data_IF_665685045500
#
_entry.id   IF_665685045500
#
_cell.length_a   1.000
_cell.length_b   1.000
_cell.length_c   1.000
_cell.angle_alpha   90.00
_cell.angle_beta   90.00
_cell.angle_gamma   90.00
#
_symmetry.space_group_name_H-M   'P 1'
#
loop_
_entity.id
_entity.type
_entity.pdbx_description
1 polymer ?
#
# COMPACT_ATOMS: atom_id res chain seq x y z
N UNK A 1 -16.39 -11.48 -15.84
CA UNK A 1 -16.09 -9.53 -15.69
C UNK A 1 -16.75 -8.10 -15.38
N UNK A 2 -17.97 -8.26 -14.28
CA UNK A 2 -17.91 -7.38 -14.01
C UNK A 2 -17.24 -6.91 -12.51
N UNK A 3 -16.85 -8.30 -11.89
CA UNK A 3 -16.54 -8.11 -10.55
C UNK A 3 -15.28 -7.66 -10.88
N UNK A 4 -14.34 -8.04 -11.88
CA UNK A 4 -12.31 -7.33 -11.92
C UNK A 4 -12.95 -6.27 -12.37
N UNK A 5 -13.86 -5.72 -13.15
CA UNK A 5 -13.81 -3.80 -13.19
C UNK A 5 -14.14 -3.59 -12.08
N UNK A 6 -15.23 -3.89 -11.13
CA UNK A 6 -15.86 -3.02 -9.93
C UNK A 6 -14.16 -2.75 -8.94
N UNK A 7 -13.24 -4.35 -8.89
CA UNK A 7 -12.41 -4.60 -8.31
C UNK A 7 -10.70 -3.30 -8.12
N UNK A 8 -11.21 -3.25 -9.66
CA UNK A 8 -10.27 -2.16 -10.07
C UNK A 8 -10.31 -1.07 -10.19
N UNK A 9 -12.09 -0.32 -10.07
CA UNK A 9 -12.01 0.74 -9.75
C UNK A 9 -12.09 1.58 -8.59
N UNK A 10 -12.73 0.21 -7.57
CA UNK A 10 -12.67 0.73 -6.06
C UNK A 10 -11.10 0.46 -5.52
N UNK A 11 -10.25 -0.50 -6.05
CA UNK A 11 -8.59 -0.20 -5.86
C UNK A 11 -8.39 1.17 -6.55
N UNK A 12 -8.43 2.23 -7.50
CA UNK A 12 -8.05 2.95 -7.69
C UNK A 12 -8.73 4.31 -6.69
N UNK A 13 -9.66 4.18 -6.25
CA UNK A 13 -10.19 4.64 -5.75
C UNK A 13 -9.77 5.03 -4.03
N UNK A 14 -9.34 4.06 -3.64
CA UNK A 14 -8.41 3.65 -2.40
C UNK A 14 -6.94 4.37 -2.79
N UNK A 15 -6.33 3.86 -3.95
CA UNK A 15 -5.23 4.32 -3.84
C UNK A 15 -5.34 5.68 -4.34
N UNK A 16 -6.58 6.64 -4.55
CA UNK A 16 -6.94 8.21 -4.10
C UNK A 16 -6.64 8.76 -2.63
N UNK A 17 -7.38 7.94 -1.91
CA UNK A 17 -7.56 7.68 -0.94
C UNK A 17 -5.91 7.71 0.34
N UNK A 18 -5.38 7.07 -0.73
CA UNK A 18 -3.62 7.23 0.20
C UNK A 18 -2.59 8.14 -0.39
N UNK A 19 -3.28 8.42 -1.76
CA UNK A 19 -2.52 9.83 -2.40
C UNK A 19 -3.24 10.98 -1.65
N UNK A 20 -3.98 10.90 -1.67
CA UNK A 20 -4.56 12.72 -1.17
C UNK A 20 -4.57 12.72 0.55
N UNK A 21 -4.74 11.47 1.25
CA UNK A 21 -4.54 12.01 2.47
C UNK A 21 -2.72 12.50 2.97
N UNK A 22 -1.74 12.46 2.09
CA UNK A 22 -0.32 12.61 2.27
C UNK A 22 -0.68 14.06 2.62
N UNK A 23 -1.38 15.18 1.94
CA UNK A 23 -1.02 16.50 2.51
C UNK A 23 -2.01 16.75 3.94
N UNK A 24 -2.88 15.87 4.12
CA UNK A 24 -3.06 15.85 6.00
C UNK A 24 -2.13 15.01 7.17
N UNK A 25 -1.37 14.18 6.19
CA UNK A 25 -0.47 13.36 7.20
C UNK A 25 0.83 13.95 7.38
N UNK A 26 1.04 15.04 6.66
CA UNK A 26 1.91 15.57 6.57
C UNK A 26 2.20 16.85 7.48
N UNK A 27 0.82 17.44 7.69
CA UNK A 27 0.27 18.57 8.85
C UNK A 27 0.44 17.51 10.24
N UNK A 28 0.13 16.44 10.60
CA UNK A 28 -0.08 16.11 10.98
C UNK A 28 1.14 15.46 12.15
N UNK A 29 1.88 15.13 11.00
CA UNK A 29 3.55 14.90 11.79
C UNK A 29 4.56 15.98 11.59
N UNK A 30 4.06 17.43 12.20
CA UNK A 30 4.93 18.15 12.59
C UNK A 30 4.56 17.97 13.87
N UNK A 31 3.56 17.56 14.89
CA UNK A 31 2.86 17.60 15.92
C UNK A 31 2.90 16.27 16.59
N UNK A 32 2.96 15.16 16.17
CA UNK A 32 3.19 13.53 16.32
C UNK A 32 4.17 12.79 15.48
N UNK A 33 4.64 11.95 16.08
CA UNK A 33 5.75 10.95 15.70
C UNK A 33 5.63 10.12 14.87
N UNK A 34 5.92 9.95 13.71
CA UNK A 34 5.65 8.65 12.67
C UNK A 34 5.00 7.54 13.40
N UNK A 35 5.88 6.82 14.12
CA UNK A 35 5.38 5.33 14.68
C UNK A 35 3.89 5.60 15.52
N UNK A 36 3.97 6.57 16.07
CA UNK A 36 2.53 6.97 17.06
C UNK A 36 1.58 6.95 15.83
N UNK A 37 1.94 8.43 15.22
CA UNK A 37 0.49 8.28 14.17
C UNK A 37 0.51 6.77 13.30
N UNK A 38 1.04 6.15 13.10
CA UNK A 38 0.79 4.81 12.42
C UNK A 38 -0.02 3.73 13.47
N UNK A 39 0.79 3.91 14.59
CA UNK A 39 0.29 3.40 15.46
C UNK A 39 -1.27 3.42 16.13
N UNK A 40 -1.57 4.47 16.09
CA UNK A 40 -3.08 5.34 16.69
C UNK A 40 -3.97 5.18 15.26
N UNK A 41 -3.92 5.41 14.04
CA UNK A 41 -4.80 5.28 12.81
C UNK A 41 -4.98 3.80 12.43
N UNK A 42 -4.14 3.15 12.80
CA UNK A 42 -4.18 1.73 12.56
C UNK A 42 -5.19 1.16 13.79
N UNK A 43 -4.54 1.49 14.95
CA UNK A 43 -5.65 0.86 15.81
C UNK A 43 -7.31 1.32 16.53
N UNK A 44 -7.39 2.64 15.45
CA UNK A 44 -8.84 2.67 15.14
C UNK A 44 -9.49 2.01 13.73
N UNK A 45 -8.64 1.94 12.62
CA UNK A 45 -9.36 1.12 12.03
C UNK A 45 -9.27 -0.54 12.29
N UNK A 46 -8.75 -1.28 12.77
CA UNK A 46 -8.79 -2.51 13.60
C UNK A 46 -9.96 -2.62 14.56
N UNK A 47 -9.92 -1.67 15.47
CA UNK A 47 -11.32 -1.63 16.33
C UNK A 47 -12.46 -1.10 15.31
N UNK A 48 -12.59 -0.62 14.62
CA UNK A 48 -13.50 -0.41 13.51
C UNK A 48 -14.39 -1.66 13.09
N UNK A 49 -13.18 -2.16 12.32
CA UNK A 49 -13.46 -3.61 11.40
C UNK A 49 -13.46 -4.34 12.84
N UNK A 50 -13.15 -4.60 13.64
CA UNK A 50 -13.45 -5.96 14.75
C UNK A 50 -14.74 -6.11 15.53
N UNK A 51 -14.97 -4.52 15.38
CA UNK A 51 -16.47 -4.33 16.07
C UNK A 51 -17.57 -4.73 14.58
N UNK A 52 -17.42 -4.61 13.64
CA UNK A 52 -18.06 -5.08 12.19
C UNK A 52 -18.25 -6.32 12.44
N UNK A 53 -17.17 -7.16 12.01
CA UNK A 53 -16.92 -8.79 12.27
C UNK A 53 -15.43 -8.94 13.16
N UNK A 54 -15.72 -9.68 13.84
CA UNK A 54 -15.07 -10.01 14.89
C UNK A 54 -13.84 -11.16 14.52
N UNK A 55 -12.78 -11.42 14.66
CA UNK A 55 -12.09 -12.39 14.14
C UNK A 55 -11.97 -13.30 15.14
N UNK A 56 -12.74 -14.74 13.96
CA UNK A 56 -13.10 -15.94 15.67
C UNK A 56 -12.21 -17.14 15.21
N UNK A 57 -11.50 -17.30 14.25
CA UNK A 57 -10.66 -18.41 13.95
C UNK A 57 -9.12 -18.10 14.24
N UNK A 58 -8.63 -19.30 14.66
CA UNK A 58 -6.73 -19.27 14.78
C UNK A 58 -6.46 -19.07 13.37
N UNK A 59 -6.86 -19.80 12.27
CA UNK A 59 -6.55 -19.48 11.43
C UNK A 59 -6.57 -17.79 10.50
N UNK A 60 -7.58 -17.05 10.61
CA UNK A 60 -7.33 -15.70 10.46
C UNK A 60 -6.63 -14.95 11.38
N UNK A 61 -6.44 -15.70 12.66
CA UNK A 61 -5.27 -14.88 13.28
C UNK A 61 -4.11 -14.88 12.70
N UNK A 62 -3.64 -16.11 12.18
CA UNK A 62 -2.17 -16.62 11.95
C UNK A 62 -2.07 -15.76 10.41
N UNK A 63 -2.74 -15.81 10.27
CA UNK A 63 -2.78 -15.31 8.39
C UNK A 63 -2.76 -13.97 8.43
N UNK A 64 -3.82 -13.14 9.30
CA UNK A 64 -3.52 -11.70 9.80
C UNK A 64 -2.30 -11.31 10.33
N UNK A 65 -1.45 -12.02 11.64
CA UNK A 65 -0.28 -12.05 11.82
C UNK A 65 0.06 -11.63 11.41
N UNK A 66 0.59 -12.92 10.56
CA UNK A 66 1.68 -12.98 9.37
C UNK A 66 1.72 -11.92 8.10
N UNK A 67 0.34 -10.98 7.92
CA UNK A 67 0.19 -9.83 6.97
C UNK A 67 0.13 -9.15 8.07
N UNK A 68 -0.11 -8.70 8.70
CA UNK A 68 0.17 -7.41 9.71
C UNK A 68 1.53 -7.09 10.25
N UNK A 69 2.76 -8.13 10.45
CA UNK A 69 4.04 -8.46 10.34
C UNK A 69 4.56 -7.57 9.14
N UNK A 70 4.17 -8.09 7.77
CA UNK A 70 4.57 -7.93 7.06
C UNK A 70 4.38 -6.50 6.94
N UNK A 71 3.15 -5.77 6.77
CA UNK A 71 2.80 -4.70 6.58
C UNK A 71 3.66 -3.20 7.80
N UNK A 72 3.54 -3.91 9.30
CA UNK A 72 4.44 -3.35 9.87
C UNK A 72 5.95 -2.94 9.65
N UNK A 73 6.65 -3.97 9.27
CA UNK A 73 7.63 -4.18 8.32
C UNK A 73 8.32 -3.03 7.24
N UNK A 74 7.24 -3.14 6.76
CA UNK A 74 7.00 -1.97 5.54
C UNK A 74 7.30 -0.20 5.89
N UNK A 75 6.03 -0.29 7.08
CA UNK A 75 6.00 0.90 7.77
C UNK A 75 6.98 1.60 8.41
N UNK A 76 7.65 0.46 9.19
CA UNK A 76 8.43 0.23 9.57
C UNK A 76 10.26 0.98 9.28
N UNK A 77 10.73 0.53 8.09
CA UNK A 77 11.68 0.16 6.89
C UNK A 77 11.33 1.64 6.40
N UNK A 78 10.33 2.21 6.30
CA UNK A 78 10.21 3.01 5.03
C UNK A 78 10.15 4.31 6.23
N UNK A 79 9.69 4.43 7.77
CA UNK A 79 9.72 5.86 8.00
C UNK A 79 11.62 5.54 9.08
N UNK A 80 11.55 4.78 9.19
CA UNK A 80 13.73 5.37 9.02
C UNK A 80 14.76 5.16 7.82
N UNK A 81 14.61 5.26 6.96
CA UNK A 81 14.49 5.14 5.81
C UNK A 81 14.12 6.71 5.42
N UNK A 82 13.14 6.65 5.27
CA UNK A 82 12.81 8.49 5.16
C UNK A 82 13.11 9.41 6.33
N UNK A 83 13.60 9.08 7.12
CA UNK A 83 14.68 10.04 8.36
C UNK A 83 15.97 9.97 7.54
N UNK A 84 16.45 9.32 7.09
CA UNK A 84 17.82 9.20 6.59
C UNK A 84 17.94 9.26 5.08
N UNK A 85 16.63 9.79 4.05
CA UNK A 85 16.84 9.71 2.77
C UNK A 85 15.61 10.95 2.17
N UNK A 86 15.83 11.63 1.08
CA UNK A 86 14.95 12.17 1.12
C UNK A 86 13.26 11.62 0.51
N UNK A 87 11.92 12.49 0.99
CA UNK A 87 10.99 12.03 0.62
C UNK A 87 10.79 12.06 -0.98
N UNK A 88 11.49 12.67 -1.71
CA UNK A 88 11.18 12.43 -3.21
C UNK A 88 11.81 10.74 -3.50
N UNK A 89 13.14 10.70 -2.97
CA UNK A 89 14.15 9.77 -2.98
C UNK A 89 13.18 8.38 -2.09
N UNK A 90 12.52 8.47 -0.75
CA UNK A 90 11.89 7.53 -0.70
C UNK A 90 10.74 6.87 -1.15
N UNK A 91 9.49 7.98 -1.02
CA UNK A 91 8.32 7.69 -2.46
C UNK A 91 8.93 6.72 -3.60
N UNK A 92 9.88 6.98 -4.31
CA UNK A 92 10.54 6.48 -5.76
C UNK A 92 10.83 5.23 -5.52
N UNK A 93 11.78 5.07 -4.34
CA UNK A 93 12.37 3.57 -4.33
C UNK A 93 11.17 2.97 -3.58
N UNK A 94 10.13 3.12 -2.70
CA UNK A 94 8.61 2.34 -2.06
C UNK A 94 8.12 2.25 -3.24
N UNK A 95 8.15 2.73 -4.41
CA UNK A 95 7.39 2.39 -4.95
C UNK A 95 7.94 1.44 -6.25
N UNK A 96 9.50 0.65 -5.96
CA UNK A 96 10.08 -0.34 -6.59
C UNK A 96 9.23 -1.96 -5.92
N UNK A 97 8.32 -1.51 -4.99
CA UNK A 97 7.20 -3.04 -4.82
C UNK A 97 6.46 -3.26 -5.71
N UNK A 98 6.13 -1.77 -7.14
CA UNK A 98 5.61 -2.52 -8.21
C UNK A 98 6.07 -3.19 -8.99
N UNK A 99 7.11 -4.02 -9.20
CA UNK A 99 8.65 -4.32 -9.84
C UNK A 99 8.92 -5.65 -8.88
N UNK A 100 9.10 -5.50 -7.36
CA UNK A 100 9.29 -6.84 -6.97
C UNK A 100 7.89 -7.49 -6.30
N UNK A 101 6.76 -7.09 -6.33
CA UNK A 101 5.85 -7.88 -6.70
C UNK A 101 5.82 -8.91 -7.15
N UNK A 102 5.92 -8.46 -8.30
CA UNK A 102 5.69 -10.34 -9.71
C UNK A 102 6.96 -10.95 -9.79
N UNK A 103 8.61 -10.12 -9.10
CA UNK A 103 9.21 -11.21 -8.40
C UNK A 103 9.18 -11.92 -7.52
N UNK A 104 8.51 -11.15 -6.72
CA UNK A 104 8.00 -12.25 -4.85
C UNK A 104 7.35 -12.97 -5.45
N UNK A 105 6.11 -12.76 -6.15
CA UNK A 105 4.94 -13.80 -6.62
C UNK A 105 5.70 -14.86 -7.47
N UNK A 106 6.54 -14.42 -8.52
CA UNK A 106 7.26 -15.23 -9.43
C UNK A 106 8.34 -16.54 -8.72
N UNK A 107 9.35 -16.17 -7.39
CA UNK A 107 10.06 -16.33 -6.84
C UNK A 107 9.13 -17.87 -5.97
N UNK A 108 7.94 -17.22 -5.07
CA UNK A 108 6.90 -17.78 -4.21
C UNK A 108 6.48 -18.93 -5.03
N UNK A 109 5.70 -18.88 -6.25
CA UNK A 109 5.18 -19.95 -6.96
C UNK A 109 5.84 -20.79 -8.16
N UNK A 110 7.10 -20.34 -8.03
CA UNK A 110 8.25 -21.23 -8.79
C UNK A 110 7.50 -21.18 -10.49
N UNK A 111 7.33 -20.19 -11.01
CA UNK A 111 7.26 -19.77 -12.12
C UNK A 111 7.85 -18.46 -12.87
N UNK A 112 7.99 -18.41 -13.96
CA UNK A 112 8.27 -17.11 -15.15
C UNK A 112 7.41 -15.87 -14.59
N UNK A 113 8.40 -14.91 -14.55
CA UNK A 113 7.48 -13.20 -14.72
C UNK A 113 7.07 -13.27 -16.23
N UNK A 114 5.43 -12.93 -16.13
CA UNK A 114 5.55 -12.35 -17.87
C UNK A 114 5.90 -11.39 -18.78
N UNK A 115 6.12 -11.34 -19.77
CA UNK A 115 6.63 -10.29 -20.00
C UNK A 115 6.32 -8.74 -20.46
N UNK A 116 4.72 -9.22 -20.81
CA UNK A 116 3.91 -8.06 -20.14
C UNK A 116 3.94 -7.53 -19.08
N UNK A 117 3.97 -8.37 -17.49
CA UNK A 117 3.80 -8.01 -16.51
C UNK A 117 5.00 -7.10 -16.17
N UNK A 118 6.51 -8.02 -16.65
CA UNK A 118 7.13 -7.70 -16.30
C UNK A 118 7.77 -6.06 -17.17
N UNK A 119 7.05 -6.13 -18.18
CA UNK A 119 7.54 -4.56 -18.99
C UNK A 119 6.95 -4.06 -17.94
N UNK A 120 5.08 -3.64 -17.69
CA UNK A 120 4.85 -2.91 -17.77
C UNK A 120 4.96 -2.36 -16.01
N UNK A 121 5.54 -3.63 -15.11
CA UNK A 121 6.04 -2.75 -14.34
C UNK A 121 7.09 -1.90 -14.04
N UNK A 122 8.12 -1.91 -15.23
CA UNK A 122 9.46 -1.79 -15.24
C UNK A 122 8.81 -0.07 -15.91
N UNK A 123 8.13 0.24 -16.91
CA UNK A 123 7.32 0.95 -17.61
C UNK A 123 6.64 1.94 -16.15
N UNK A 124 5.69 1.37 -15.50
CA UNK A 124 5.43 1.85 -14.38
C UNK A 124 5.92 2.44 -13.03
N UNK A 125 7.08 1.56 -13.22
CA UNK A 125 8.48 2.41 -12.56
C UNK A 125 9.31 3.61 -12.86
N UNK A 126 9.28 3.53 -14.08
CA UNK A 126 10.34 4.25 -15.01
C UNK A 126 9.21 5.93 -15.13
N UNK A 127 8.22 5.52 -15.19
CA UNK A 127 6.66 6.64 -14.75
C UNK A 127 7.19 7.29 -13.54
N UNK A 128 6.72 6.37 -12.72
CA UNK A 128 7.44 6.80 -11.25
C UNK A 128 8.43 7.45 -11.24
N UNK A 129 9.60 7.37 -11.38
CA UNK A 129 10.85 8.15 -11.63
C UNK A 129 10.76 9.32 -12.16
N UNK A 130 10.52 9.62 -13.10
CA UNK A 130 10.23 10.59 -14.01
C UNK A 130 9.17 11.87 -12.77
N UNK A 131 7.69 11.07 -12.38
CA UNK A 131 6.88 11.68 -11.61
C UNK A 131 7.84 12.70 -10.70
N UNK A 132 8.92 11.34 -9.51
CA UNK A 132 8.88 11.99 -8.51
C UNK A 132 9.99 12.65 -8.56
N UNK A 133 11.32 12.14 -9.68
CA UNK A 133 12.97 12.93 -9.85
C UNK A 133 12.52 14.18 -9.59
N UNK A 134 13.60 15.07 -9.03
CA UNK A 134 14.25 16.33 -9.67
C UNK A 134 15.13 16.08 -10.16
N UNK A 135 15.99 16.87 -10.17
CA UNK A 135 17.13 17.58 -10.55
C UNK A 135 18.68 16.76 -9.77
N UNK A 136 18.19 16.33 -8.90
CA UNK A 136 19.53 15.66 -8.07
C UNK A 136 18.88 14.44 -7.13
N UNK A 137 19.37 13.48 -7.80
CA UNK A 137 18.98 11.98 -7.16
C UNK A 137 20.85 12.02 -6.51
N UNK A 138 20.88 11.62 -5.09
CA UNK A 138 21.56 11.42 -4.30
C UNK A 138 21.75 9.62 -3.48
N UNK A 139 22.58 8.49 -3.74
CA UNK A 139 22.35 8.08 -2.90
C UNK A 139 22.60 8.49 -1.51
N UNK A 140 21.89 7.90 -0.82
CA UNK A 140 21.82 7.77 0.93
C UNK A 140 21.78 6.49 1.72
N UNK A 141 21.88 6.65 2.98
CA UNK A 141 22.09 5.32 3.85
C UNK A 141 20.79 5.21 4.11
N UNK A 142 19.63 6.21 4.22
CA UNK A 142 18.12 5.69 3.79
C UNK A 142 17.73 4.98 3.07
N UNK A 143 18.39 4.73 1.53
CA UNK A 143 18.10 4.66 0.79
C UNK A 143 17.61 2.99 0.85
N UNK A 144 18.89 1.95 1.04
CA UNK A 144 18.93 0.66 1.56
C UNK A 144 17.47 0.06 2.26
N UNK A 145 17.07 0.96 3.51
CA UNK A 145 16.18 0.56 4.47
C UNK A 145 14.69 1.14 3.50
N UNK A 146 14.77 2.04 2.74
CA UNK A 146 13.54 2.05 1.89
C UNK A 146 13.37 0.92 0.92
N UNK A 147 14.68 0.62 0.34
CA UNK A 147 14.68 -0.63 -0.48
C UNK A 147 14.00 -2.08 0.36
N UNK A 148 14.40 -2.11 1.66
CA UNK A 148 14.02 -3.09 2.90
C UNK A 148 12.36 -2.55 2.75
N UNK A 149 11.90 -1.76 2.35
CA UNK A 149 10.36 -1.35 3.04
C UNK A 149 9.43 -1.83 1.51
N UNK A 150 10.22 -1.63 0.37
CA UNK A 150 9.47 -2.07 -1.03
C UNK A 150 9.75 -3.67 -1.38
N UNK A 151 10.50 -4.13 -0.84
CA UNK A 151 10.21 -5.83 -0.41
C UNK A 151 9.44 -6.39 0.25
N UNK A 152 9.44 -5.30 1.88
CA UNK A 152 8.18 -5.81 2.69
C UNK A 152 7.22 -5.62 2.26
N UNK A 153 6.27 -4.21 1.40
CA UNK A 153 5.09 -4.41 0.97
C UNK A 153 4.80 -5.02 -0.30
N UNK A 154 5.96 -5.80 -1.04
CA UNK A 154 5.69 -6.71 -2.30
C UNK A 154 5.59 -7.81 -1.26
N UNK A 155 6.22 -8.47 -0.28
CA UNK A 155 5.79 -9.34 0.08
C UNK A 155 5.06 -9.74 1.09
N UNK A 156 4.05 -8.51 1.55
CA UNK A 156 2.93 -8.12 2.09
C UNK A 156 1.88 -8.58 0.88
N UNK A 157 2.25 -8.14 0.01
CA UNK A 157 0.87 -8.08 -1.40
C UNK A 157 1.01 -9.28 -1.62
N UNK A 158 1.98 -9.96 -1.80
CA UNK A 158 1.98 -11.31 -2.23
C UNK A 158 1.01 -12.83 -1.43
N UNK A 159 1.80 -12.15 0.27
CA UNK A 159 1.05 -12.88 0.97
C UNK A 159 -0.36 -12.71 1.48
N UNK A 160 -0.44 -11.43 1.44
CA UNK A 160 -2.09 -10.97 1.65
C UNK A 160 -2.90 -11.62 0.25
N UNK A 161 -2.26 -11.84 -0.77
CA UNK A 161 -3.15 -12.68 -2.03
C UNK A 161 -3.50 -14.00 -1.57
N UNK A 162 -2.07 -14.62 -1.29
CA UNK A 162 -2.42 -16.17 -1.01
C UNK A 162 -3.33 -16.58 0.20
N UNK A 163 -3.21 -15.68 1.18
CA UNK A 163 -4.24 -15.93 2.54
C UNK A 163 -5.55 -15.52 2.37
N UNK A 164 -5.87 -13.92 1.78
CA UNK A 164 -7.11 -13.61 1.78
C UNK A 164 -8.47 -14.25 1.09
N UNK A 165 -8.43 -15.74 0.20
CA UNK A 165 -9.31 -15.63 -0.35
C UNK A 165 -9.60 -16.77 0.34
N UNK A 166 -8.96 -17.38 1.34
CA UNK A 166 -9.40 -18.84 2.54
C UNK A 166 -10.23 -17.98 3.79
N UNK A 167 -10.23 -16.81 4.01
CA UNK A 167 -11.21 -15.84 4.73
C UNK A 167 -12.26 -15.04 4.58
N UNK A 168 -12.86 -14.32 5.57
CA UNK A 168 -13.79 -12.85 5.53
C UNK A 168 -12.81 -11.75 4.96
N UNK A 169 -12.73 -11.24 4.29
CA UNK A 169 -11.90 -9.98 3.81
C UNK A 169 -12.22 -9.11 5.36
N UNK A 170 -13.08 -8.83 5.96
CA UNK A 170 -13.14 -7.65 7.05
C UNK A 170 -12.00 -8.19 8.47
N UNK A 171 -12.62 -9.64 9.17
CA UNK A 171 -12.17 -10.16 9.76
C UNK A 171 -9.98 -10.15 10.07
N UNK A 172 -9.77 -10.55 8.70
CA UNK A 172 -8.67 -10.83 8.24
C UNK A 172 -7.78 -9.10 8.09
N UNK A 173 -8.81 -7.82 7.49
CA UNK A 173 -7.92 -6.51 7.71
C UNK A 173 -8.03 -6.01 9.10
N UNK A 174 -9.04 -6.50 10.11
CA UNK A 174 -8.91 -6.26 11.13
C UNK A 174 -7.79 -6.57 12.08
N UNK A 175 -7.24 -8.14 12.11
CA UNK A 175 -6.17 -8.64 12.71
C UNK A 175 -4.88 -7.62 12.29
N UNK A 176 -4.34 -8.08 10.81
CA UNK A 176 -3.43 -7.07 9.96
C UNK A 176 -2.98 -5.83 10.50
N UNK A 177 -4.54 -5.04 10.62
CA UNK A 177 -3.97 -3.70 11.55
C UNK A 177 -3.72 -3.65 12.21
N UNK A 178 -4.26 -4.38 13.69
CA UNK A 178 -4.44 -4.39 14.81
C UNK A 178 -3.28 -5.02 15.27
N UNK A 179 -2.34 -5.85 14.45
CA UNK A 179 -1.14 -6.49 14.72
C UNK A 179 0.18 -5.03 13.95
N UNK A 180 -0.05 -4.77 12.94
CA UNK A 180 0.63 -2.85 12.66
C UNK A 180 0.28 -2.13 13.89
N UNK A 181 -0.74 -1.73 14.44
CA UNK A 181 -0.75 -0.34 15.60
C UNK A 181 -0.05 -1.40 16.85
N UNK A 182 -0.45 -2.60 17.12
CA UNK A 182 0.08 -3.13 18.69
C UNK A 182 1.47 -3.09 18.05
N UNK A 183 2.61 -3.06 16.31
CA UNK A 183 3.66 -3.18 16.68
C UNK A 183 4.35 -1.98 16.54
N UNK A 184 3.58 -0.85 15.97
CA UNK A 184 4.17 0.61 15.58
C UNK A 184 3.94 1.34 16.95
N UNK A 185 2.76 0.98 18.01
CA UNK A 185 3.24 1.74 19.47
C UNK A 185 4.02 0.99 20.41
N UNK A 186 4.37 0.23 19.74
CA UNK A 186 5.69 -0.67 20.56
C UNK A 186 6.93 -0.03 20.59
N UNK A 187 7.02 0.11 18.77
CA UNK A 187 8.14 0.63 18.65
C UNK A 187 8.45 2.45 19.02
N UNK A 188 6.89 2.53 19.24
CA UNK A 188 7.06 4.10 19.24
C UNK A 188 7.39 4.32 21.32
N UNK A 189 7.02 3.54 22.00
CA UNK A 189 7.48 2.74 23.13
C UNK A 189 8.48 2.61 23.80
N UNK A 190 9.09 2.07 22.61
CA UNK A 190 10.26 1.63 22.83
C UNK A 190 11.42 2.39 22.95
N UNK A 191 11.34 3.42 21.58
CA UNK A 191 12.02 4.81 21.14
C UNK A 191 12.08 5.84 22.16
N UNK A 192 10.50 5.80 22.62
CA UNK A 192 10.50 7.11 23.54
C UNK A 192 10.04 7.93 22.53
N UNK A 193 9.25 7.71 21.68
CA UNK A 193 8.70 8.80 20.90
C UNK A 193 6.83 8.08 20.81
N UNK A 194 6.26 7.95 21.86
CA UNK A 194 5.34 7.20 22.08
C UNK A 194 4.48 8.90 22.56
N UNK A 195 3.44 9.43 21.47
CA UNK A 195 2.84 10.41 21.90
C UNK A 195 0.90 10.28 21.36
N UNK A 196 0.33 11.01 22.15
CA UNK A 196 -0.80 10.76 22.07
C UNK A 196 -0.97 11.98 21.28
N UNK A 197 -1.99 11.84 20.24
CA UNK A 197 -2.41 13.16 18.88
C UNK A 197 -3.42 13.77 19.70
N UNK A 198 -3.47 15.14 19.62
CA UNK A 198 -4.57 16.01 20.62
C UNK A 198 -4.78 17.26 19.51
N UNK A 199 -5.90 17.86 19.32
CA UNK A 199 -6.02 18.86 18.19
C UNK A 199 -5.94 18.12 16.73
N UNK A 200 -5.11 18.83 16.00
CA UNK A 200 -5.24 18.75 14.58
C UNK A 200 -5.13 16.96 13.79
N UNK A 201 -3.46 16.80 14.93
CA UNK A 201 -3.46 15.22 14.77
C UNK A 201 -4.18 14.05 15.06
N UNK A 202 -5.46 14.91 16.26
CA UNK A 202 -6.20 13.61 16.52
C UNK A 202 -7.25 13.29 15.49
N UNK A 203 -7.82 14.45 14.48
CA UNK A 203 -8.67 14.80 13.74
C UNK A 203 -7.98 14.00 12.48
N UNK A 204 -6.63 14.26 11.95
CA UNK A 204 -6.02 13.18 10.88
C UNK A 204 -6.09 11.69 10.99
N UNK A 205 -5.90 11.48 12.57
CA UNK A 205 -5.84 9.91 12.76
C UNK A 205 -7.05 9.68 12.66
N UNK A 206 -8.55 10.12 12.94
CA UNK A 206 -9.42 9.82 12.83
C UNK A 206 -9.95 9.72 11.25
N UNK A 207 -9.38 11.14 10.50
CA UNK A 207 -9.71 10.67 9.18
C UNK A 207 -9.16 9.56 8.57
N UNK A 208 -7.83 9.57 9.03
CA UNK A 208 -7.22 8.62 8.23
C UNK A 208 -7.30 7.14 8.41
N UNK A 209 -7.36 7.06 9.97
CA UNK A 209 -7.85 5.64 10.48
C UNK A 209 -9.25 4.84 10.21
N UNK A 210 -10.33 5.93 9.86
CA UNK A 210 -11.72 5.59 8.83
C UNK A 210 -11.52 5.48 7.42
N UNK A 211 -10.91 6.30 7.07
CA UNK A 211 -11.16 6.16 5.92
C UNK A 211 -10.36 5.37 4.76
N UNK A 212 -8.68 5.64 5.05
CA UNK A 212 -8.09 4.60 4.65
C UNK A 212 -7.28 3.24 5.58
N UNK A 213 -7.42 3.44 6.50
CA UNK A 213 -6.97 2.29 7.50
C UNK A 213 -8.13 1.27 7.53
N UNK A 214 -9.31 2.09 8.03
CA UNK A 214 -10.57 0.95 7.53
C UNK A 214 -10.69 0.61 5.70
N UNK A 215 -11.22 1.58 5.79
CA UNK A 215 -11.55 1.80 4.43
C UNK A 215 -11.02 1.24 3.19
N UNK A 216 -9.98 2.21 2.84
CA UNK A 216 -9.37 1.85 1.51
C UNK A 216 -8.36 0.27 1.89
N UNK A 217 -7.63 0.42 3.02
CA UNK A 217 -6.86 -1.47 3.01
C UNK A 217 -8.43 -2.56 3.29
N UNK A 218 -9.32 -2.43 3.17
CA UNK A 218 -10.30 -3.19 3.41
C UNK A 218 -10.92 -3.91 1.72
N UNK A 219 -10.49 -2.10 1.08
CA UNK A 219 -11.00 -2.47 -0.50
C UNK A 219 -9.92 -3.27 -0.92
N UNK A 220 -8.40 -2.88 -0.60
CA UNK A 220 -7.42 -3.20 -1.17
C UNK A 220 -7.10 -5.41 -1.00
N UNK A 221 -7.12 -5.40 0.51
CA UNK A 221 -7.63 -6.87 0.56
C UNK A 221 -9.25 -7.67 -0.15
N UNK A 222 -9.85 -6.83 -0.22
CA UNK A 222 -11.29 -7.18 -0.99
C UNK A 222 -10.48 -7.66 -2.69
N UNK A 223 -10.24 -6.96 -2.82
CA UNK A 223 -9.58 -5.86 -4.57
C UNK A 223 -8.90 -7.19 -4.67
N UNK A 224 -7.63 -7.84 -3.98
CA UNK A 224 -6.71 -8.86 -3.95
C UNK A 224 -6.98 -9.91 -4.52
N UNK A 225 -8.13 -10.36 -3.97
CA UNK A 225 -9.16 -11.52 -3.35
C UNK A 225 -9.23 -11.66 -5.28
N UNK A 226 -9.63 -10.49 -5.92
CA UNK A 226 -10.23 -10.57 -7.24
C UNK A 226 -9.33 -10.69 -8.22
N UNK A 227 -8.27 -10.04 -8.35
CA UNK A 227 -7.26 -9.60 -9.40
C UNK A 227 -6.15 -9.46 -9.00
N UNK A 228 -5.52 -10.13 -8.17
CA UNK A 228 -4.26 -10.95 -7.62
C UNK A 228 -3.18 -9.75 -7.45
N UNK A 229 -2.01 -10.26 -7.28
CA UNK A 229 -0.60 -9.17 -6.33
C UNK A 229 -0.02 -8.22 -7.33
N UNK A 230 -0.21 -8.76 -8.89
CA UNK A 230 0.66 -7.91 -9.82
C UNK A 230 -0.41 -7.08 -10.71
N UNK A 231 -1.42 -7.11 -10.64
CA UNK A 231 -2.79 -5.78 -11.05
C UNK A 231 -2.93 -5.39 -9.53
N UNK A 232 -2.61 -5.60 -8.37
CA UNK A 232 -3.07 -5.16 -7.60
C UNK A 232 -1.97 -3.79 -7.35
N UNK A 233 -0.44 -4.28 -7.18
CA UNK A 233 0.42 -3.78 -7.13
C UNK A 233 0.47 -2.51 -8.27
N UNK A 234 0.46 -2.47 -9.25
CA UNK A 234 -0.33 -1.74 -10.74
C UNK A 234 -1.03 -0.72 -10.74
N UNK A 235 -1.78 -0.92 -9.79
CA UNK A 235 -3.30 0.04 -9.35
C UNK A 235 -2.88 0.96 -8.48
N UNK A 236 -2.12 0.17 -7.42
CA UNK A 236 -1.84 0.98 -5.93
C UNK A 236 -0.75 1.68 -6.73
N UNK A 237 0.46 1.81 -7.87
CA UNK A 237 1.33 2.97 -8.25
C UNK A 237 0.34 4.15 -9.11
N UNK A 238 -1.01 3.83 -9.04
CA UNK A 238 -1.97 5.29 -9.28
C UNK A 238 -1.34 6.50 -7.99
N UNK A 239 -1.23 5.72 -6.82
CA UNK A 239 -1.02 6.63 -5.46
C UNK A 239 -0.14 8.04 -5.77
N UNK A 240 0.68 7.79 -5.96
CA UNK A 240 1.76 8.75 -6.36
C UNK A 240 0.98 10.01 -7.30
N UNK A 241 0.54 9.77 -8.52
CA UNK A 241 -0.43 10.72 -9.34
C UNK A 241 -1.15 11.07 -8.42
N UNK A 242 -2.22 10.31 -7.42
CA UNK A 242 -2.98 11.32 -6.89
C UNK A 242 -2.51 12.02 -6.05
N UNK A 243 -1.55 11.93 -5.27
CA UNK A 243 -0.71 12.80 -4.36
C UNK A 243 -0.30 14.12 -5.03
N UNK A 244 0.25 13.92 -6.34
CA UNK A 244 0.90 14.64 -6.86
C UNK A 244 -0.11 16.07 -7.76
N UNK A 245 -1.42 15.41 -8.09
CA UNK A 245 -2.92 16.02 -8.47
C UNK A 245 -3.29 16.42 -7.15
N UNK A 246 -3.43 16.14 -6.34
CA UNK A 246 -3.79 16.07 -4.42
C UNK A 246 -3.31 17.58 -4.46
N UNK A 247 -1.58 17.59 -4.45
CA UNK A 247 -1.05 18.45 -3.83
C UNK A 247 -0.94 19.64 -5.20
N UNK A 248 -1.10 19.63 -6.25
CA UNK A 248 -1.11 20.67 -7.38
C UNK A 248 -2.73 22.06 -6.76
N UNK A 249 -3.85 20.65 -6.81
CA UNK A 249 -5.07 21.73 -6.29
C UNK A 249 -5.13 22.02 -4.84
N UNK A 250 -4.46 21.56 -3.90
CA UNK A 250 -4.86 21.81 -2.61
C UNK A 250 -3.69 23.00 -2.21
N UNK A 251 -2.33 22.71 -2.69
CA UNK A 251 -1.48 23.04 -2.30
C UNK A 251 -0.66 24.45 -3.46
N UNK A 252 -1.37 24.25 -4.17
CA UNK A 252 -0.94 25.37 -6.14
C UNK A 252 0.19 24.38 -6.32
N UNK A 253 0.99 23.61 -6.28
CA UNK A 253 1.80 22.95 -6.84
C UNK A 253 1.47 22.61 -8.46
N UNK A 254 2.64 23.32 -8.91
CA UNK A 254 2.97 22.90 -10.64
C UNK A 254 3.74 21.70 -10.62
N UNK A 255 2.99 20.53 -11.38
CA UNK A 255 3.48 19.64 -12.40
C UNK A 255 4.30 20.09 -13.14
N UNK A 256 5.53 19.22 -13.10
CA UNK A 256 6.44 19.59 -14.57
C UNK A 256 6.41 18.97 -15.70
N UNK A 257 6.85 18.95 -16.64
CA UNK A 257 7.07 18.30 -17.78
C UNK A 257 7.14 17.03 -17.56
N UNK A 258 8.22 16.52 -17.08
CA UNK A 258 8.71 15.16 -16.88
C UNK A 258 7.81 14.39 -16.15
N UNK A 259 6.80 15.20 -15.14
CA UNK A 259 5.70 15.26 -14.10
C UNK A 259 4.80 14.41 -14.71
N UNK A 260 4.17 15.05 -16.12
CA UNK A 260 3.36 14.91 -16.53
C UNK A 260 3.52 13.33 -17.77
N UNK A 261 4.39 13.51 -18.20
CA UNK A 261 5.46 12.68 -19.09
C UNK A 261 5.03 10.92 -17.73
N UNK A 262 5.36 11.24 -16.76
CA UNK A 262 5.55 10.17 -15.66
C UNK A 262 4.44 9.48 -15.21
N UNK A 263 3.29 10.32 -15.17
CA UNK A 263 1.96 10.22 -14.50
C UNK A 263 1.29 9.46 -16.13
N UNK A 264 1.70 9.62 -17.07
CA UNK A 264 1.04 9.04 -18.49
C UNK A 264 1.59 8.04 -18.91
N UNK A 265 3.05 7.18 -18.38
CA UNK A 265 3.59 6.66 -18.61
C UNK A 265 3.06 5.16 -17.40
N UNK A 266 2.38 5.61 -16.09
CA UNK A 266 2.20 4.96 -15.35
C UNK A 266 1.03 4.24 -15.68
N UNK A 267 -0.20 5.66 -16.26
CA UNK A 267 -1.71 5.08 -16.60
C UNK A 267 -1.15 4.30 -17.79
N UNK A 268 -0.26 4.11 -18.70
CA UNK A 268 0.02 3.44 -19.94
C UNK A 268 0.41 1.89 -19.44
N UNK A 269 1.15 1.80 -18.15
CA UNK A 269 1.73 0.85 -18.14
C UNK A 269 0.80 -0.09 -17.32
N UNK A 270 -0.77 0.42 -16.62
CA UNK A 270 -1.73 -0.49 -16.21
C UNK A 270 -2.11 -0.74 -17.11
N UNK A 271 -3.36 0.51 -17.98
CA UNK A 271 -3.87 -0.42 -19.41
C UNK A 271 -3.32 -1.57 -20.22
N UNK A 272 -1.94 -0.82 -20.12
CA UNK A 272 -1.28 -2.47 -20.46
C UNK A 272 -1.73 -3.87 -20.19
N UNK A 273 -1.33 -3.75 -19.25
CA UNK A 273 -1.52 -5.18 -18.18
C UNK A 273 -2.66 -5.81 -18.02
N UNK A 274 -3.27 -4.48 -17.43
CA UNK A 274 -4.80 -5.14 -17.18
C UNK A 274 -5.86 -5.57 -18.52
N UNK A 275 -5.28 -5.15 -19.75
CA UNK A 275 -6.09 -5.65 -21.36
C UNK A 275 -5.42 -6.78 -21.89
N UNK A 276 -3.82 -7.03 -21.31
CA UNK A 276 -3.37 -8.01 -21.52
C UNK A 276 -3.17 -9.72 -21.12
N UNK A 277 -3.36 -9.49 -20.05
CA UNK A 277 -3.39 -10.43 -18.71
C UNK A 277 -4.67 -10.71 -18.80
N UNK A 278 -5.26 -12.17 -18.42
CA UNK A 278 -6.58 -12.31 -17.48
C UNK A 278 -6.39 -12.45 -15.96
N UNK A 279 -7.22 -12.35 -15.64
CA UNK A 279 -7.28 -12.21 -14.05
C UNK A 279 -7.25 -13.43 -13.40
N UNK A 280 -7.09 -14.56 -14.16
CA UNK A 280 -6.90 -15.88 -13.83
C UNK A 280 -5.51 -16.37 -14.20
N UNK A 281 -4.65 -15.16 -14.47
CA UNK A 281 -3.08 -15.40 -15.19
C UNK A 281 -2.36 -15.33 -14.11
N UNK A 282 -2.68 -14.41 -13.32
CA UNK A 282 -1.71 -13.98 -12.07
C UNK A 282 -1.27 -15.33 -11.33
N UNK A 283 -0.25 -15.37 -11.12
CA UNK A 283 0.85 -16.56 -10.57
C UNK A 283 0.14 -16.99 -8.76
N UNK A 284 -0.86 -16.54 -8.39
CA UNK A 284 -1.53 -17.12 -7.69
C UNK A 284 -2.83 -17.83 -7.63
N UNK A 285 -2.85 -19.20 -7.14
CA UNK A 285 -4.45 -19.97 -7.69
C UNK A 285 -5.44 -18.63 -7.72
N UNK A 286 -5.89 -18.91 -8.94
CA UNK A 286 -7.41 -17.96 -9.41
C UNK A 286 -8.30 -18.78 -8.47
N UNK A 287 -9.06 -17.84 -7.53
CA UNK A 287 -10.23 -18.58 -6.61
C UNK A 287 -11.04 -19.23 -7.47
N UNK A 288 -10.83 -20.20 -7.44
CA UNK A 288 -12.01 -21.26 -7.82
C UNK A 288 -12.27 -21.96 -6.62
N UNK A 289 -13.67 -21.25 -6.47
CA UNK A 289 -15.11 -20.95 -5.56
C UNK A 289 -15.22 -20.21 -4.99
N UNK A 290 -16.18 -19.07 -5.46
CA UNK A 290 -17.10 -18.10 -4.89
C UNK A 290 -17.76 -19.55 -3.99
N UNK A 291 -17.45 -19.53 -2.58
CA UNK A 291 -18.50 -20.10 -1.14
C UNK A 291 -19.28 -18.62 -1.44
N UNK A 292 -20.58 -19.11 -1.10
CA UNK A 292 -21.45 -17.51 -0.96
C UNK A 292 -21.39 -17.55 0.98
N UNK A 293 -20.37 -16.11 1.08
CA UNK A 293 -20.00 -15.80 2.16
C UNK A 293 -19.41 -14.69 2.22
N UNK A 294 -20.37 -13.71 1.29
CA UNK A 294 -20.25 -12.32 1.77
C UNK A 294 -21.48 -11.80 1.80
#
# INVERSE_FOLDING_TARGET
MSSTRSAISALALAAFGFGATFVVIKEALLEVSPMSFVGWRFLLGALVLAVLAPPRTASTWRDGILTGVLLFAGYALQTEGLAQTSASNSGLITGLYVVFTPAVAAAVNRVSIRPVVLGGSLVAFGGLALLTLGDGFSLATGDLLTVGCAIAFAGHIVALSRVAHRHRVIPLTAVQLLVTAILALAWAVAFGSLEFPVGAPLLAVVLTGLVVSAGAFLVQVWAQTVIGPNRTALVLALEPVFAAATAAIVLGERLTTRGWVGAVLILAAIVSVLTSVDSDDDPLPAAESVSPAH
#
